data_IF_121134078204
#
_entry.id   IF_121134078204
#
_cell.length_a   1.000
_cell.length_b   1.000
_cell.length_c   1.000
_cell.angle_alpha   90.00
_cell.angle_beta   90.00
_cell.angle_gamma   90.00
#
_symmetry.space_group_name_H-M   'P 1'
#
loop_
_entity.id
_entity.type
_entity.pdbx_description
1 polymer ?
#
# COMPACT_ATOMS: atom_id res chain seq x y z
N UNK A 1 -5.50 -10.68 -4.94
CA UNK A 1 -5.48 -10.50 -6.33
C UNK A 1 -6.00 -9.01 -6.58
N UNK A 2 -4.69 -8.29 -7.36
CA UNK A 2 -4.98 -7.31 -7.95
C UNK A 2 -6.06 -6.57 -8.56
N UNK A 3 -6.66 -5.62 -8.30
CA UNK A 3 -7.75 -5.33 -9.00
C UNK A 3 -7.46 -4.35 -10.61
N UNK A 4 -8.67 -3.99 -11.15
CA UNK A 4 -7.57 -3.48 -12.67
C UNK A 4 -7.65 -2.00 -12.19
N UNK A 5 -7.99 -1.11 -11.41
CA UNK A 5 -7.40 0.21 -10.89
C UNK A 5 -5.70 0.04 -10.40
N UNK A 6 -5.56 -1.17 -9.28
CA UNK A 6 -4.34 -1.61 -8.67
C UNK A 6 -3.14 -1.93 -10.16
N UNK A 7 -4.02 -2.82 -10.79
CA UNK A 7 -2.55 -3.42 -12.16
C UNK A 7 -2.70 -2.60 -13.14
N UNK A 8 -3.69 -0.75 -13.70
CA UNK A 8 -3.05 0.22 -14.06
C UNK A 8 -2.61 0.93 -13.38
N UNK A 9 -2.33 0.97 -12.07
CA UNK A 9 -1.35 1.60 -11.47
C UNK A 9 -0.11 1.05 -11.70
N UNK A 10 0.49 -0.21 -11.45
CA UNK A 10 1.24 -1.06 -11.69
C UNK A 10 2.00 -1.08 -12.93
N UNK A 11 1.13 -0.48 -14.15
CA UNK A 11 1.34 -0.97 -15.33
C UNK A 11 1.79 0.94 -15.26
N UNK A 12 1.24 1.85 -14.69
CA UNK A 12 2.18 2.85 -15.13
C UNK A 12 3.45 3.38 -13.96
N UNK A 13 3.18 2.89 -12.98
CA UNK A 13 4.55 2.84 -12.53
C UNK A 13 5.23 1.97 -11.94
N UNK A 14 5.02 0.80 -12.53
CA UNK A 14 6.32 -0.14 -12.27
C UNK A 14 5.86 -1.15 -10.72
N UNK A 15 6.41 -2.17 -11.19
CA UNK A 15 6.42 -3.12 -9.63
C UNK A 15 6.93 -2.53 -8.38
N UNK A 16 6.51 -2.82 -7.57
CA UNK A 16 7.33 -2.24 -6.05
C UNK A 16 8.91 -2.73 -6.01
N UNK A 17 9.51 -1.83 -5.49
CA UNK A 17 10.72 -1.68 -5.04
C UNK A 17 11.45 -2.21 -3.85
N UNK A 18 10.47 -2.28 -3.26
CA UNK A 18 10.37 -2.66 -1.74
C UNK A 18 9.37 -3.42 -1.36
N UNK A 19 8.84 -4.27 -0.25
CA UNK A 19 8.32 -4.66 0.21
C UNK A 19 8.14 -5.02 1.67
N UNK A 20 7.41 -4.66 2.31
CA UNK A 20 6.99 -5.32 4.08
C UNK A 20 6.13 -5.30 4.11
N UNK A 21 5.62 -6.28 5.44
CA UNK A 21 4.14 -6.86 5.42
C UNK A 21 3.87 -5.75 6.59
N UNK A 22 2.32 -5.30 6.39
CA UNK A 22 1.23 -4.43 7.10
C UNK A 22 1.11 -5.24 8.55
N UNK A 23 1.43 -5.06 9.47
CA UNK A 23 0.99 -5.34 10.99
C UNK A 23 -0.39 -5.33 11.38
N UNK A 24 -1.09 -6.31 11.39
CA UNK A 24 -2.97 -6.41 11.36
C UNK A 24 -2.88 -5.07 12.64
N UNK A 25 -1.75 -4.71 13.52
CA UNK A 25 -1.81 -3.36 14.50
C UNK A 25 -2.97 -2.13 13.73
N UNK A 26 -1.91 -1.93 12.38
CA UNK A 26 -1.74 -0.45 11.46
C UNK A 26 -2.85 -1.18 10.86
N UNK A 27 -3.52 -1.82 10.01
CA UNK A 27 -4.90 -2.45 9.60
C UNK A 27 -5.58 -2.00 10.85
N UNK A 28 -5.79 -2.35 11.83
CA UNK A 28 -6.70 -1.92 12.70
C UNK A 28 -7.31 -0.33 13.38
N UNK A 29 -5.86 0.06 13.28
CA UNK A 29 -5.97 1.69 13.47
C UNK A 29 -6.03 2.36 12.54
N UNK A 30 -5.94 1.83 11.08
CA UNK A 30 -6.72 2.88 10.28
C UNK A 30 -7.76 2.35 9.78
N UNK A 31 -8.24 1.19 9.72
CA UNK A 31 -9.75 1.03 9.63
C UNK A 31 -10.58 1.70 9.90
N UNK A 32 -11.36 2.54 9.20
CA UNK A 32 -12.16 3.34 8.79
C UNK A 32 -11.80 4.82 8.93
N UNK A 33 -10.52 5.08 8.89
CA UNK A 33 -9.79 6.30 8.65
C UNK A 33 -9.70 6.39 7.18
N UNK A 34 -9.18 5.56 6.73
CA UNK A 34 -8.42 5.22 5.58
C UNK A 34 -9.69 4.34 4.60
N UNK A 35 -9.96 4.43 3.50
CA UNK A 35 -10.69 3.54 2.49
C UNK A 35 -10.57 2.17 2.82
N UNK A 36 -11.21 0.99 2.95
CA UNK A 36 -10.99 -0.02 2.72
C UNK A 36 -10.45 -0.83 1.62
N UNK A 37 -10.54 -0.03 0.66
CA UNK A 37 -9.92 -0.46 -0.98
C UNK A 37 -8.15 -0.10 -0.74
N UNK A 38 -7.52 0.92 0.02
CA UNK A 38 -6.59 0.56 0.50
C UNK A 38 -5.86 0.25 1.38
N UNK A 39 -6.83 -0.11 2.44
CA UNK A 39 -6.57 -1.32 3.20
C UNK A 39 -6.10 -2.76 2.91
N UNK A 40 -7.22 -2.95 1.75
CA UNK A 40 -6.65 -4.24 1.06
C UNK A 40 -5.65 -4.42 0.06
N UNK A 41 -5.22 -3.40 -0.15
CA UNK A 41 -4.12 -3.06 -1.12
C UNK A 41 -2.63 -3.50 -0.03
N UNK A 42 -3.12 -3.04 1.19
CA UNK A 42 -1.81 -3.41 2.17
C UNK A 42 -1.78 -4.73 2.40
N UNK A 43 -2.91 -5.00 2.64
CA UNK A 43 -3.05 -6.78 3.01
C UNK A 43 -2.57 -7.66 2.25
N UNK A 44 -2.26 -7.10 0.51
CA UNK A 44 -1.90 -8.08 -0.38
C UNK A 44 -0.53 -7.90 -0.90
N UNK A 45 -0.23 -6.33 -0.85
CA UNK A 45 1.09 -5.70 -1.23
C UNK A 45 1.79 -5.62 -0.79
N UNK A 46 1.62 -5.53 0.85
CA UNK A 46 1.92 -4.37 1.91
C UNK A 46 2.54 -3.54 1.70
N UNK A 47 3.11 -2.77 2.24
CA UNK A 47 4.04 -1.37 2.15
C UNK A 47 4.81 -1.64 1.13
N UNK A 48 5.19 -0.72 0.24
CA UNK A 48 6.23 -0.70 -0.72
C UNK A 48 6.26 0.02 -1.14
N UNK A 49 7.55 0.84 -2.43
CA UNK A 49 7.66 1.80 -2.93
C UNK A 49 7.78 1.59 -4.19
N UNK A 50 7.27 2.31 -5.31
CA UNK A 50 6.86 2.43 -6.31
C UNK A 50 7.67 3.33 -7.57
N UNK A 51 7.92 3.14 -8.59
CA UNK A 51 8.74 4.64 -9.72
C UNK A 51 9.65 5.14 -8.75
N UNK A 52 10.60 4.24 -8.60
CA UNK A 52 11.94 4.93 -7.89
C UNK A 52 11.79 5.35 -6.71
N UNK A 53 10.48 5.52 -5.91
CA UNK A 53 10.42 6.40 -4.91
C UNK A 53 9.80 7.61 -4.50
N UNK A 54 8.54 7.25 -6.26
CA UNK A 54 7.75 8.79 -6.41
C UNK A 54 6.41 8.33 -5.72
N UNK A 55 6.66 7.31 -5.45
CA UNK A 55 5.09 6.62 -4.91
C UNK A 55 5.03 5.90 -3.41
N UNK A 56 4.94 5.59 -2.46
CA UNK A 56 5.22 4.82 -1.37
C UNK A 56 4.05 4.38 -0.50
N UNK A 57 3.34 3.38 -0.41
CA UNK A 57 2.48 2.99 0.91
C UNK A 57 3.39 2.77 2.08
N UNK A 58 3.47 3.74 2.63
CA UNK A 58 4.38 3.31 4.15
C UNK A 58 3.57 3.80 5.28
N UNK A 59 3.83 3.00 6.54
CA UNK A 59 3.17 3.55 7.60
C UNK A 59 3.11 5.15 8.06
N UNK A 60 1.97 5.40 8.24
CA UNK A 60 1.97 6.78 8.24
C UNK A 60 2.09 6.92 10.01
N UNK A 61 2.45 6.24 10.74
CA UNK A 61 2.70 6.27 12.40
C UNK A 61 4.45 6.35 12.23
N UNK A 62 4.58 6.07 11.34
CA UNK A 62 6.54 6.22 11.44
C UNK A 62 6.91 8.21 11.11
N UNK A 63 5.54 8.85 10.65
CA UNK A 63 5.76 10.07 10.17
C UNK A 63 4.73 11.18 11.21
N UNK A 64 4.57 10.44 12.37
CA UNK A 64 3.91 11.34 13.13
C UNK A 64 4.63 12.38 14.14
#
# INVERSE_FOLDING_TARGET
MRDQDFSYFIEKFGEATSYSAVPEKSMTKWKGILPDKLLSYWKTEGWGTYKNGLFSLVNPDEYE
#
